data_IF_483959364555
#
_entry.id   IF_483959364555
#
_cell.length_a   1.000
_cell.length_b   1.000
_cell.length_c   1.000
_cell.angle_alpha   90.00
_cell.angle_beta   90.00
_cell.angle_gamma   90.00
#
_symmetry.space_group_name_H-M   'P 1'
#
loop_
_entity.id
_entity.type
_entity.pdbx_description
1 polymer ?
#
# COMPACT_ATOMS: atom_id res chain seq x y z
N UNK A 1 -5.23 64.07 9.81
CA UNK A 1 -4.39 63.84 8.39
C UNK A 1 -3.41 62.93 8.63
N UNK A 2 -3.51 61.62 8.62
CA UNK A 2 -3.07 61.09 7.17
C UNK A 2 -2.65 60.17 6.79
N UNK A 3 -2.27 58.95 7.47
CA UNK A 3 -2.72 57.99 6.37
C UNK A 3 -1.65 57.38 5.82
N UNK A 4 -0.85 56.22 6.12
CA UNK A 4 -0.99 54.93 5.41
C UNK A 4 -0.19 53.83 6.15
N UNK A 5 -0.99 53.27 6.62
CA UNK A 5 -0.52 51.83 6.48
C UNK A 5 -0.51 50.92 5.20
N UNK A 6 0.64 51.02 4.61
CA UNK A 6 0.50 49.73 3.77
C UNK A 6 0.94 48.33 4.01
N UNK A 7 -0.07 48.08 4.00
CA UNK A 7 -0.33 46.51 3.89
C UNK A 7 0.29 45.82 2.63
N UNK A 8 1.48 45.01 3.38
CA UNK A 8 1.99 43.94 3.08
C UNK A 8 1.53 42.98 2.69
N UNK A 9 0.10 42.49 2.01
CA UNK A 9 -0.10 41.41 0.93
C UNK A 9 0.63 40.99 -0.05
N UNK A 10 1.48 40.22 0.23
CA UNK A 10 2.12 39.50 -0.57
C UNK A 10 0.99 38.91 -1.51
N UNK A 11 0.67 39.38 -2.56
CA UNK A 11 0.03 38.62 -3.62
C UNK A 11 0.82 37.55 -3.89
N UNK A 12 0.07 36.42 -3.10
CA UNK A 12 0.02 35.06 -3.84
C UNK A 12 0.20 34.77 -5.55
N UNK A 13 1.06 35.24 -6.15
CA UNK A 13 1.14 35.18 -7.62
C UNK A 13 1.33 33.96 -8.37
N UNK A 14 1.66 32.67 -7.81
CA UNK A 14 1.41 31.66 -8.40
C UNK A 14 0.34 30.99 -9.35
N UNK A 15 0.20 30.66 -10.26
CA UNK A 15 -0.89 30.37 -11.33
C UNK A 15 -1.07 29.27 -10.39
N UNK A 16 -0.69 28.51 -10.16
CA UNK A 16 -1.97 27.48 -9.80
C UNK A 16 -1.87 27.60 -8.06
N UNK A 17 -1.48 28.82 -7.53
CA UNK A 17 -2.37 29.08 -6.38
C UNK A 17 -3.67 29.39 -6.23
N UNK A 18 -4.18 30.24 -7.10
CA UNK A 18 -5.87 30.42 -7.58
C UNK A 18 -6.18 29.49 -8.36
N UNK A 19 -6.22 27.71 -8.93
CA UNK A 19 -6.94 27.06 -9.65
C UNK A 19 -8.02 26.85 -8.19
N UNK A 20 -8.99 26.22 -8.82
CA UNK A 20 -10.17 26.20 -8.32
C UNK A 20 -9.48 24.33 -7.84
N UNK A 21 -10.31 23.90 -6.29
CA UNK A 21 -10.03 22.38 -6.13
C UNK A 21 -9.79 21.11 -7.12
N UNK A 22 -11.17 21.21 -8.08
CA UNK A 22 -11.46 20.03 -8.78
C UNK A 22 -10.16 20.19 -9.79
N UNK A 23 -9.62 21.25 -10.44
CA UNK A 23 -8.32 20.81 -11.37
C UNK A 23 -7.27 20.97 -10.54
N UNK A 24 -7.00 21.46 -9.37
CA UNK A 24 -5.81 20.81 -8.75
C UNK A 24 -6.15 19.04 -8.38
N UNK A 25 -7.30 18.39 -8.14
CA UNK A 25 -7.26 17.60 -7.84
C UNK A 25 -6.73 16.77 -9.46
N UNK A 26 -7.24 17.28 -10.66
CA UNK A 26 -7.07 16.66 -11.82
C UNK A 26 -6.24 16.54 -12.15
N UNK A 27 -5.07 17.59 -11.95
CA UNK A 27 -3.68 17.78 -11.95
C UNK A 27 -2.40 16.33 -11.13
N UNK A 28 -3.00 16.69 -9.53
CA UNK A 28 -2.48 16.08 -8.44
C UNK A 28 -2.88 14.39 -8.78
N UNK A 29 -3.44 13.73 -9.05
CA UNK A 29 -4.08 12.62 -9.50
C UNK A 29 -3.53 12.13 -10.65
N UNK A 30 -2.31 12.78 -11.41
CA UNK A 30 -1.77 12.23 -12.57
C UNK A 30 -0.26 12.24 -12.10
N UNK A 31 -0.09 13.10 -11.09
CA UNK A 31 1.53 12.77 -10.38
C UNK A 31 1.25 11.65 -9.62
N UNK A 32 2.74 10.36 -9.58
CA UNK A 32 2.76 9.42 -8.31
C UNK A 32 2.82 9.98 -7.25
N UNK A 33 2.51 9.36 -6.25
CA UNK A 33 1.86 9.35 -5.48
C UNK A 33 3.13 9.86 -4.23
N UNK A 34 4.04 8.75 -4.58
CA UNK A 34 5.86 9.60 -4.16
C UNK A 34 5.77 10.66 -3.80
N UNK A 35 5.33 11.48 -4.68
CA UNK A 35 5.66 12.78 -4.95
C UNK A 35 4.54 13.99 -3.90
N UNK A 36 3.60 13.29 -3.45
CA UNK A 36 2.18 14.29 -3.15
C UNK A 36 2.76 15.01 -1.49
N UNK A 37 3.46 14.03 -1.03
CA UNK A 37 4.14 14.26 0.46
C UNK A 37 4.38 15.89 0.13
N UNK A 38 5.87 16.38 -0.69
CA UNK A 38 6.35 17.18 -1.35
C UNK A 38 5.43 18.05 -1.77
N UNK A 39 4.00 17.69 -2.78
CA UNK A 39 3.09 18.38 -3.39
C UNK A 39 2.66 18.98 -1.97
N UNK A 40 1.92 18.36 -0.70
CA UNK A 40 1.96 19.02 0.30
C UNK A 40 2.03 19.54 0.80
N UNK A 41 3.63 20.14 0.90
CA UNK A 41 4.73 21.01 1.56
C UNK A 41 4.30 22.71 1.19
N UNK A 42 3.73 22.38 -0.29
CA UNK A 42 3.85 23.92 -1.09
C UNK A 42 2.95 24.72 -0.31
N UNK A 43 1.89 24.14 -0.08
CA UNK A 43 0.75 25.04 0.45
C UNK A 43 -0.79 24.08 0.81
N UNK A 44 -1.11 25.02 2.42
CA UNK A 44 -2.09 24.39 2.90
C UNK A 44 -3.10 23.54 2.36
N UNK A 45 -3.45 24.80 1.49
CA UNK A 45 -5.11 24.23 0.16
C UNK A 45 -4.54 23.13 -0.16
N UNK A 46 -2.90 22.73 -0.53
CA UNK A 46 -2.55 21.74 -1.44
C UNK A 46 -2.80 20.27 -0.39
N UNK A 47 -1.79 20.70 0.48
CA UNK A 47 -2.10 19.26 1.72
C UNK A 47 -3.64 18.98 1.93
N UNK A 48 -4.67 20.01 2.52
CA UNK A 48 -6.03 19.63 2.12
C UNK A 48 -6.53 18.66 0.91
N UNK A 49 -6.51 18.96 -0.45
CA UNK A 49 -6.68 18.73 -1.33
C UNK A 49 -5.82 17.18 -1.74
N UNK A 50 -4.91 17.44 -1.47
CA UNK A 50 -3.85 15.87 -1.71
C UNK A 50 -4.67 14.59 -0.56
N UNK A 51 -4.29 15.12 0.57
CA UNK A 51 -5.14 14.23 2.04
C UNK A 51 -6.82 13.76 1.23
N UNK A 52 -7.65 14.92 1.49
CA UNK A 52 -9.22 14.74 1.00
C UNK A 52 -9.27 14.04 -0.27
N UNK A 53 -9.50 15.26 -1.35
CA UNK A 53 -10.18 15.01 -2.73
C UNK A 53 -8.72 13.80 -3.28
N UNK A 54 -7.68 14.15 -3.68
CA UNK A 54 -6.77 13.19 -4.45
C UNK A 54 -6.65 11.36 -3.65
N UNK A 55 -6.47 11.30 -2.81
CA UNK A 55 -6.75 10.25 -1.59
C UNK A 55 -7.69 9.41 -2.32
N UNK A 56 -8.91 9.80 -1.77
CA UNK A 56 -10.46 9.72 -1.98
C UNK A 56 -10.29 8.92 -3.92
N UNK A 57 -9.92 10.19 -4.36
CA UNK A 57 -10.64 9.69 -5.75
C UNK A 57 -9.95 8.71 -6.33
N UNK A 58 -8.49 8.30 -6.12
CA UNK A 58 -6.86 7.36 -6.02
C UNK A 58 -7.91 6.41 -5.43
N UNK A 59 -8.58 5.93 -4.08
CA UNK A 59 -8.89 5.02 -3.35
C UNK A 59 -9.76 4.89 -4.49
N UNK A 60 -10.88 5.28 -4.67
CA UNK A 60 -11.90 4.85 -5.83
C UNK A 60 -11.38 4.57 -6.69
N UNK A 61 -10.72 5.13 -7.91
CA UNK A 61 -10.25 4.22 -8.92
C UNK A 61 -9.68 3.00 -8.87
N UNK A 62 -8.81 2.70 -8.04
CA UNK A 62 -7.86 1.54 -7.77
C UNK A 62 -8.87 0.03 -7.39
N UNK A 63 -9.96 0.86 -6.36
CA UNK A 63 -10.94 0.01 -5.94
C UNK A 63 -11.93 -0.72 -6.96
N UNK A 64 -12.09 0.18 -7.75
CA UNK A 64 -13.20 0.05 -9.12
C UNK A 64 -12.56 -0.92 -9.97
N UNK A 65 -11.10 -0.43 -10.64
CA UNK A 65 -10.25 -1.27 -11.46
C UNK A 65 -9.61 -2.71 -10.90
N UNK A 66 -9.31 -2.76 -10.00
CA UNK A 66 -8.11 -3.80 -9.28
C UNK A 66 -9.40 -5.14 -8.62
N UNK A 67 -10.50 -4.22 -7.75
CA UNK A 67 -11.56 -5.20 -7.20
C UNK A 67 -12.53 -5.72 -7.70
N UNK A 68 -13.09 -4.38 -8.99
CA UNK A 68 -14.30 -4.48 -9.71
C UNK A 68 -15.69 -4.88 -8.54
N UNK A 69 -15.29 -3.79 -7.37
CA UNK A 69 -16.55 -3.67 -6.39
C UNK A 69 -17.20 -2.59 -7.32
N UNK A 70 -18.73 -2.71 -6.71
CA UNK A 70 -19.58 -1.92 -7.59
C UNK A 70 -20.69 -1.38 -5.76
N UNK A 71 -19.93 -0.62 -4.55
CA UNK A 71 -20.97 -0.35 -3.73
C UNK A 71 -19.80 0.61 -2.41
N UNK A 72 -20.64 0.46 -1.57
CA UNK A 72 -20.52 1.68 -0.55
C UNK A 72 -18.79 1.06 -0.16
N UNK A 73 -18.40 -0.01 0.14
CA UNK A 73 -16.78 -0.02 0.23
C UNK A 73 -15.95 -0.23 -0.05
N UNK A 74 -15.88 0.77 -1.71
CA UNK A 74 -15.41 0.54 -2.52
C UNK A 74 -14.12 1.71 -2.18
N UNK A 75 -14.59 2.67 -1.45
CA UNK A 75 -13.93 3.88 -0.54
C UNK A 75 -12.83 3.18 0.18
N UNK A 76 -13.05 2.47 1.20
CA UNK A 76 -12.35 1.79 2.47
C UNK A 76 -11.50 0.51 1.42
N UNK A 77 -12.05 -0.11 0.83
CA UNK A 77 -10.79 -1.19 0.40
C UNK A 77 -9.97 -0.08 -0.35
N UNK A 78 -10.10 0.35 -1.47
CA UNK A 78 -9.03 1.32 -2.10
C UNK A 78 -8.05 2.40 -0.71
N UNK A 79 -8.94 2.91 0.20
CA UNK A 79 -7.61 3.74 1.22
C UNK A 79 -6.60 2.43 1.78
N UNK A 80 -7.59 1.02 1.87
CA UNK A 80 -6.47 -0.09 3.01
C UNK A 80 -5.55 -0.47 1.56
N UNK A 81 -6.12 -0.49 0.23
CA UNK A 81 -4.78 -1.08 -0.66
C UNK A 81 -3.55 0.11 -0.73
N UNK A 82 -4.05 1.71 -0.56
CA UNK A 82 -3.04 2.43 -1.30
C UNK A 82 -2.45 2.58 0.40
N UNK A 83 -3.01 2.22 1.61
CA UNK A 83 -2.21 1.90 3.26
C UNK A 83 -1.09 0.56 2.97
N UNK A 84 -1.51 -0.34 2.45
CA UNK A 84 -0.61 -1.10 2.66
C UNK A 84 0.27 -0.77 1.79
N UNK A 85 0.11 -0.42 -0.05
CA UNK A 85 0.99 -0.28 -0.80
C UNK A 85 2.16 0.44 -0.36
N UNK A 86 1.87 1.81 0.18
CA UNK A 86 2.76 2.92 0.71
C UNK A 86 3.25 2.31 1.44
N UNK A 87 3.17 1.38 2.74
CA UNK A 87 4.12 0.71 3.88
C UNK A 87 5.13 -0.44 3.20
N UNK A 88 4.32 -1.00 2.12
CA UNK A 88 5.34 -1.92 1.51
C UNK A 88 6.61 -1.26 -0.05
N UNK A 89 5.57 -0.28 -0.29
CA UNK A 89 7.00 0.37 -1.32
C UNK A 89 8.12 1.67 -0.98
N UNK A 90 7.51 2.22 0.11
CA UNK A 90 7.95 3.67 0.73
C UNK A 90 8.50 4.00 1.80
N UNK A 91 8.17 2.56 2.85
CA UNK A 91 8.25 2.59 4.27
C UNK A 91 10.09 1.80 4.64
N UNK A 92 11.10 3.24 4.81
CA UNK A 92 12.15 2.52 5.42
C UNK A 92 12.21 1.28 6.53
N UNK A 93 10.80 1.08 7.03
CA UNK A 93 10.83 0.35 8.64
C UNK A 93 9.01 0.20 8.31
N UNK A 94 8.92 -0.77 7.98
CA UNK A 94 7.55 -0.91 8.06
C UNK A 94 7.46 -1.66 9.23
N UNK A 95 5.85 -1.56 9.51
CA UNK A 95 5.96 -2.53 10.53
C UNK A 95 5.74 -3.76 10.24
N UNK A 96 5.66 -4.56 11.09
CA UNK A 96 5.36 -6.20 10.66
C UNK A 96 4.16 -6.51 10.03
N UNK A 97 4.27 -7.54 9.17
CA UNK A 97 3.10 -7.65 8.29
C UNK A 97 1.65 -8.26 9.18
N UNK A 98 2.27 -8.85 9.93
CA UNK A 98 1.05 -8.61 11.55
C UNK A 98 0.71 -7.93 11.57
N UNK A 99 1.22 -6.76 12.17
CA UNK A 99 0.53 -5.42 12.35
C UNK A 99 -0.13 -4.58 11.51
N UNK A 100 0.05 -5.07 10.13
CA UNK A 100 -0.18 -4.35 8.50
C UNK A 100 -1.54 -5.35 8.67
N UNK A 101 -1.82 -6.41 8.72
CA UNK A 101 -3.26 -7.15 8.65
C UNK A 101 -4.35 -6.84 9.29
N UNK A 102 -3.62 -6.73 10.68
CA UNK A 102 -4.40 -6.44 11.87
C UNK A 102 -4.95 -5.27 11.90
N UNK A 103 -4.10 -4.09 10.92
CA UNK A 103 -5.00 -2.89 11.01
C UNK A 103 -5.97 -2.74 9.73
N UNK A 104 -5.89 -3.55 8.73
CA UNK A 104 -6.77 -3.80 7.53
C UNK A 104 -7.70 -4.69 8.12
N UNK A 105 -7.75 -5.75 8.75
CA UNK A 105 -9.02 -6.45 9.57
C UNK A 105 -9.56 -5.64 10.25
N UNK A 106 -8.84 -4.61 11.31
CA UNK A 106 -9.75 -4.14 11.91
C UNK A 106 -10.48 -2.77 11.68
N UNK A 107 -10.33 -1.92 10.34
CA UNK A 107 -10.89 -1.04 9.44
C UNK A 107 -12.38 -1.92 8.84
N UNK A 108 -12.18 -3.23 8.75
CA UNK A 108 -13.16 -3.93 8.12
C UNK A 108 -14.10 -4.00 9.04
N UNK A 109 -13.57 -4.73 10.32
CA UNK A 109 -14.63 -5.27 11.47
C UNK A 109 -15.57 -3.55 11.94
N UNK A 110 -14.40 -2.15 12.22
CA UNK A 110 -15.28 -1.50 12.42
C UNK A 110 -16.19 -0.54 11.43
N UNK A 111 -15.88 -1.13 9.96
CA UNK A 111 -17.15 -0.74 9.00
C UNK A 111 -18.43 -1.75 8.90
N UNK A 112 -18.35 -2.39 10.08
CA UNK A 112 -19.13 -3.18 10.48
C UNK A 112 -19.29 -4.65 9.61
N UNK A 113 -18.44 -4.84 8.83
CA UNK A 113 -18.15 -6.30 8.36
C UNK A 113 -17.72 -7.29 9.05
N UNK A 114 -18.69 -8.86 9.23
CA UNK A 114 -18.22 -10.17 9.54
C UNK A 114 -16.07 -10.31 9.98
N UNK A 115 -15.87 -11.01 10.39
CA UNK A 115 -14.61 -11.01 10.85
C UNK A 115 -14.18 -12.20 9.31
N UNK A 116 -15.41 -12.94 8.62
CA UNK A 116 -14.82 -14.14 7.55
C UNK A 116 -14.97 -12.90 6.27
N UNK A 117 -15.83 -11.79 6.40
CA UNK A 117 -15.89 -10.86 5.09
C UNK A 117 -14.55 -9.89 5.08
N UNK A 118 -14.12 -9.58 6.52
CA UNK A 118 -12.88 -8.76 6.79
C UNK A 118 -11.43 -9.81 6.56
N UNK A 119 -11.62 -10.80 6.71
CA UNK A 119 -10.24 -11.76 6.55
C UNK A 119 -10.32 -11.46 4.41
N UNK A 120 -11.80 -12.13 3.92
CA UNK A 120 -11.23 -12.04 2.73
C UNK A 120 -10.86 -11.37 1.65
N UNK A 121 -10.96 -10.00 2.41
CA UNK A 121 -10.98 -8.69 1.62
C UNK A 121 -9.47 -8.37 1.80
N UNK A 122 -9.27 -8.31 3.40
CA UNK A 122 -7.26 -8.17 3.72
C UNK A 122 -6.63 -9.04 3.07
N UNK A 123 -7.30 -10.28 2.67
CA UNK A 123 -6.62 -11.34 1.48
C UNK A 123 -6.35 -10.88 0.30
N UNK A 124 -7.80 -10.72 0.03
CA UNK A 124 -7.37 -9.62 -1.76
C UNK A 124 -6.90 -8.66 -1.90
N UNK A 125 -6.60 -7.77 -0.86
CA UNK A 125 -6.18 -6.73 -0.86
C UNK A 125 -4.53 -6.68 -0.74
N UNK A 126 -3.79 -7.46 0.40
CA UNK A 126 -2.49 -8.00 0.19
C UNK A 126 -2.56 -8.55 -1.18
N UNK A 127 -3.09 -9.62 -1.72
CA UNK A 127 -3.05 -10.14 -2.84
C UNK A 127 -2.62 -8.82 -3.96
N UNK A 128 -3.19 -8.27 -4.04
CA UNK A 128 -3.50 -6.74 -5.28
C UNK A 128 -2.21 -6.17 -5.07
N UNK A 129 -1.71 -5.72 -3.74
CA UNK A 129 -0.90 -4.97 -3.27
C UNK A 129 0.58 -5.67 -4.03
N UNK A 130 0.77 -7.19 -3.73
CA UNK A 130 2.05 -8.14 -3.87
C UNK A 130 2.07 -8.19 -5.50
N UNK A 131 1.26 -8.25 -6.24
CA UNK A 131 0.79 -8.16 -7.71
C UNK A 131 1.28 -6.74 -8.45
N UNK A 132 1.15 -5.91 -7.22
CA UNK A 132 1.38 -4.49 -7.76
C UNK A 132 2.36 -3.67 -7.38
N UNK A 133 3.16 -4.05 -6.53
CA UNK A 133 4.67 -3.58 -6.41
C UNK A 133 5.52 -3.81 -7.49
N UNK A 134 6.24 -2.89 -7.48
CA UNK A 134 7.55 -2.11 -8.65
C UNK A 134 8.62 -3.49 -8.06
N UNK A 135 9.25 -4.07 -9.51
CA UNK A 135 9.98 -4.64 -9.59
C UNK A 135 11.43 -4.20 -9.19
N UNK A 136 11.77 -4.06 -8.36
CA UNK A 136 13.15 -3.20 -8.00
C UNK A 136 13.83 -4.28 -6.43
N UNK A 137 15.13 -3.52 -5.92
CA UNK A 137 16.09 -4.32 -5.21
C UNK A 137 15.09 -4.05 -3.82
N UNK A 138 14.44 -2.64 -3.05
CA UNK A 138 13.38 -2.29 -2.15
C UNK A 138 12.46 -3.47 -2.01
N UNK A 139 11.75 -3.67 -3.39
CA UNK A 139 11.14 -4.72 -3.19
C UNK A 139 11.10 -6.37 -2.93
N UNK A 140 12.49 -6.20 -3.35
CA UNK A 140 12.89 -8.06 -3.00
C UNK A 140 13.61 -7.93 -1.49
N UNK A 141 13.74 -6.79 -0.81
CA UNK A 141 14.08 -6.81 0.63
C UNK A 141 13.07 -6.91 1.30
N UNK A 142 12.04 -6.27 1.07
CA UNK A 142 10.73 -6.23 1.33
C UNK A 142 10.14 -7.23 1.55
N UNK A 143 10.07 -8.16 0.37
CA UNK A 143 9.07 -9.62 -0.04
C UNK A 143 10.12 -10.57 1.13
N UNK A 144 11.65 -10.69 1.29
CA UNK A 144 12.40 -11.52 1.94
C UNK A 144 12.01 -11.23 3.20
N UNK A 145 12.06 -10.25 3.99
CA UNK A 145 11.78 -9.82 5.40
C UNK A 145 10.29 -10.02 5.37
N UNK A 146 9.00 -10.36 4.43
CA UNK A 146 7.99 -10.61 5.01
C UNK A 146 8.17 -12.19 5.29
N UNK A 147 8.91 -12.90 3.81
CA UNK A 147 9.18 -14.23 4.20
C UNK A 147 9.75 -14.77 5.25
N UNK A 148 10.34 -14.13 5.52
CA UNK A 148 11.46 -14.67 7.05
C UNK A 148 10.85 -14.28 8.18
N UNK A 149 9.88 -13.17 7.86
CA UNK A 149 8.75 -12.74 9.21
C UNK A 149 8.27 -13.91 10.52
N UNK A 150 8.47 -14.72 11.38
CA UNK A 150 8.25 -16.02 12.18
C UNK A 150 6.78 -16.02 12.10
N UNK A 151 6.41 -17.11 12.24
CA UNK A 151 4.93 -16.94 12.66
C UNK A 151 4.47 -17.02 13.83
N UNK A 152 3.92 -15.61 14.14
CA UNK A 152 2.95 -15.34 14.95
C UNK A 152 1.51 -16.29 15.60
N UNK A 153 1.63 -17.27 15.85
CA UNK A 153 0.17 -17.51 16.87
C UNK A 153 -0.82 -16.77 16.54
N UNK A 154 -1.39 -15.98 15.48
CA UNK A 154 -2.49 -15.17 15.86
C UNK A 154 -3.80 -15.79 15.80
N UNK A 155 -5.22 -15.40 16.39
CA UNK A 155 -6.37 -15.68 16.72
C UNK A 155 -6.62 -15.24 14.95
N UNK A 156 -7.71 -16.64 14.62
CA UNK A 156 -8.54 -15.49 13.16
C UNK A 156 -9.14 -14.80 14.01
N UNK A 157 -9.13 -13.41 12.52
CA UNK A 157 -8.86 -13.32 11.49
C UNK A 157 -7.85 -12.63 11.31
N UNK A 158 -7.00 -12.70 12.27
CA UNK A 158 -5.63 -12.08 12.03
C UNK A 158 -4.19 -12.25 11.73
N UNK A 159 -4.74 -13.98 11.66
CA UNK A 159 -3.80 -14.77 10.53
C UNK A 159 -3.80 -14.50 8.95
N UNK A 160 -2.92 -14.28 8.33
CA UNK A 160 -2.82 -13.82 7.14
C UNK A 160 -3.23 -15.68 6.26
N UNK A 161 -3.59 -15.50 5.04
CA UNK A 161 -4.43 -16.65 4.56
C UNK A 161 -3.14 -17.08 3.89
N UNK A 162 -3.02 -18.28 3.52
CA UNK A 162 -2.27 -19.38 3.21
C UNK A 162 -1.93 -18.43 1.48
N UNK A 163 -2.53 -18.43 1.21
CA UNK A 163 -2.20 -17.65 -0.32
C UNK A 163 -1.53 -16.44 -0.41
N UNK A 164 -2.09 -15.47 0.41
CA UNK A 164 -0.94 -14.36 0.58
C UNK A 164 0.37 -14.54 0.96
N UNK A 165 0.28 -15.67 1.70
CA UNK A 165 2.24 -15.95 2.35
C UNK A 165 2.50 -16.52 1.02
N UNK A 166 2.19 -17.91 0.69
CA UNK A 166 2.09 -18.22 -0.75
C UNK A 166 2.50 -17.82 -1.69
N UNK A 167 2.00 -16.32 -2.23
CA UNK A 167 2.35 -15.31 -3.33
C UNK A 167 3.86 -14.46 -3.06
N UNK A 168 4.02 -14.03 -1.72
CA UNK A 168 5.09 -14.04 -1.36
C UNK A 168 6.43 -14.75 -2.25
N UNK A 169 6.49 -15.88 -1.43
CA UNK A 169 7.24 -16.64 -1.70
C UNK A 169 7.01 -17.16 -3.64
N UNK A 170 6.47 -17.10 -4.45
CA UNK A 170 6.04 -17.04 -5.49
C UNK A 170 6.85 -16.00 -6.17
N UNK A 171 6.62 -15.01 -5.62
CA UNK A 171 7.57 -13.70 -6.12
C UNK A 171 8.82 -13.59 -5.77
N UNK A 172 9.23 -14.61 -5.16
CA UNK A 172 10.38 -13.84 -4.36
C UNK A 172 11.20 -14.70 -5.62
N UNK A 173 10.69 -16.16 -5.63
CA UNK A 173 11.50 -17.82 -6.37
C UNK A 173 11.11 -17.27 -7.73
N UNK A 174 10.44 -16.76 -7.91
CA UNK A 174 10.15 -16.36 -9.68
C UNK A 174 10.35 -15.14 -10.08
N UNK A 175 10.42 -14.31 -9.89
CA UNK A 175 10.95 -12.95 -10.33
C UNK A 175 11.54 -11.89 -9.62
N UNK A 176 12.86 -12.47 -8.35
CA UNK A 176 13.40 -12.04 -7.66
C UNK A 176 14.94 -13.05 -7.61
N UNK A 177 14.45 -14.08 -8.14
CA UNK A 177 15.33 -15.85 -8.15
C UNK A 177 16.90 -15.11 -8.17
N UNK A 178 17.31 -14.07 -9.16
CA UNK A 178 18.72 -13.38 -9.31
C UNK A 178 19.26 -12.75 -8.59
N UNK A 179 18.51 -12.17 -7.36
CA UNK A 179 18.50 -11.33 -6.37
C UNK A 179 19.11 -12.03 -5.18
N UNK A 180 19.04 -13.36 -5.05
CA UNK A 180 19.31 -14.22 -3.93
C UNK A 180 20.64 -14.20 -3.68
N UNK A 181 21.59 -13.83 -2.25
CA UNK A 181 22.73 -14.42 -2.08
C UNK A 181 22.71 -16.28 -1.92
N UNK A 182 23.38 -16.86 -2.09
CA UNK A 182 23.67 -18.49 -1.85
C UNK A 182 22.69 -18.62 -0.32
N UNK A 183 23.52 -17.72 0.70
CA UNK A 183 22.93 -18.30 1.84
C UNK A 183 21.39 -18.07 1.85
N UNK A 184 20.71 -16.84 1.79
CA UNK A 184 19.79 -16.46 1.87
C UNK A 184 18.61 -17.10 0.50
N UNK A 185 19.15 -17.90 -0.19
CA UNK A 185 18.10 -18.64 -1.28
C UNK A 185 17.51 -20.03 -0.45
N UNK A 186 19.11 -21.02 0.42
CA UNK A 186 18.42 -21.65 1.16
C UNK A 186 17.55 -21.07 2.45
N UNK A 187 17.87 -20.24 3.56
CA UNK A 187 16.96 -19.64 4.62
C UNK A 187 15.88 -19.29 4.00
N UNK A 188 15.27 -18.76 2.78
CA UNK A 188 14.07 -18.53 2.45
C UNK A 188 13.62 -19.87 2.03
N UNK A 189 14.32 -20.88 0.91
CA UNK A 189 13.85 -21.99 1.16
C UNK A 189 13.26 -23.17 1.77
N UNK A 190 13.85 -22.93 2.75
CA UNK A 190 14.12 -23.68 4.62
C UNK A 190 12.17 -23.26 4.86
N UNK A 191 12.08 -21.65 4.60
CA UNK A 191 11.49 -21.20 5.04
C UNK A 191 9.71 -21.68 4.39
N UNK A 192 10.26 -21.52 3.09
CA UNK A 192 8.64 -22.08 2.45
C UNK A 192 8.58 -23.49 2.62
N UNK A 193 9.48 -24.74 2.88
CA UNK A 193 9.54 -25.65 3.07
C UNK A 193 8.78 -26.23 4.42
N UNK A 194 8.78 -25.44 5.14
CA UNK A 194 8.26 -25.38 6.88
C UNK A 194 6.84 -24.98 6.57
N UNK A 195 6.37 -24.17 5.64
CA UNK A 195 5.26 -23.62 5.91
C UNK A 195 3.99 -24.30 4.70
N UNK A 196 4.67 -24.87 3.81
CA UNK A 196 4.00 -25.29 2.78
C UNK A 196 4.70 -26.71 2.31
N UNK A 197 3.79 -27.82 2.20
CA UNK A 197 4.26 -28.93 1.28
C UNK A 197 2.80 -29.53 0.67
N UNK A 198 2.72 -30.08 -0.39
CA UNK A 198 4.34 -30.08 -1.34
C UNK A 198 5.06 -28.16 -1.78
N UNK A 199 5.64 -28.11 -2.04
CA UNK A 199 6.53 -26.89 -2.58
C UNK A 199 6.57 -27.25 -4.53
N UNK A 200 6.29 -26.03 -5.32
CA UNK A 200 6.35 -26.55 -6.44
C UNK A 200 7.81 -26.24 -7.22
N UNK A 201 8.74 -27.74 -7.87
CA UNK A 201 9.71 -27.69 -8.66
C UNK A 201 10.09 -25.94 -9.35
N UNK A 202 9.20 -25.35 -9.34
CA UNK A 202 9.65 -24.15 -10.14
C UNK A 202 10.24 -23.49 -9.20
N UNK A 203 10.15 -23.28 -7.88
CA UNK A 203 11.18 -22.68 -6.72
C UNK A 203 12.31 -23.55 -6.25
N UNK A 204 12.28 -24.53 -7.08
CA UNK A 204 13.98 -25.32 -6.20
C UNK A 204 15.40 -24.85 -7.67
N UNK A 205 14.64 -24.15 -8.61
CA UNK A 205 15.96 -24.11 -9.08
C UNK A 205 15.83 -25.16 -10.71
N UNK A 206 15.13 -26.24 -10.71
CA UNK A 206 15.12 -26.85 -11.93
C UNK A 206 14.28 -26.23 -13.06
#
# INVERSE_FOLDING_TARGET
>A
MSDNVENNTIVDCTPFGKLPDHLLVEIFVRVPISEWAQISCVKRQWANVVIGECLRYTALYVSKRIFALDGEMDEIVGHAYLFLKEQLEFSDMPPTSSILHGTIIDQFIACGKSRDIANELASQIWLAALDNLEDNEHTFLILKRLALEGDVFLPYPYTKSIKVQWKVFEKLFTDFRDCFSHVDYYDVLGCAKNKFQPIPSAWMGY
#
